data_IF_282429562804
#
_entry.id   IF_282429562804
#
_cell.length_a   1.000
_cell.length_b   1.000
_cell.length_c   1.000
_cell.angle_alpha   90.00
_cell.angle_beta   90.00
_cell.angle_gamma   90.00
#
_symmetry.space_group_name_H-M   'P 1'
#
loop_
_entity.id
_entity.type
_entity.pdbx_description
1 polymer ?
#
# COMPACT_ATOMS: atom_id res chain seq x y z
N UNK A 1 11.87 40.60 -31.00
CA UNK A 1 11.46 39.16 -31.37
C UNK A 1 12.52 38.12 -30.72
N UNK A 2 11.88 37.29 -29.82
CA UNK A 2 13.00 36.42 -28.75
C UNK A 2 12.09 35.72 -27.95
N UNK A 3 10.83 35.19 -27.92
CA UNK A 3 10.35 34.43 -26.35
C UNK A 3 9.41 33.82 -26.81
N UNK A 4 9.34 32.28 -27.18
CA UNK A 4 8.71 31.31 -27.52
C UNK A 4 8.88 29.82 -27.48
N UNK A 5 10.07 29.74 -27.24
CA UNK A 5 11.08 28.11 -27.49
C UNK A 5 11.08 27.30 -26.23
N UNK A 6 11.39 28.17 -24.76
CA UNK A 6 11.64 27.40 -23.48
C UNK A 6 10.60 26.30 -22.93
N UNK A 7 9.27 26.55 -23.52
CA UNK A 7 8.39 26.17 -22.47
C UNK A 7 7.73 24.70 -22.91
N UNK A 8 8.38 23.95 -23.96
CA UNK A 8 7.94 23.01 -24.83
C UNK A 8 8.77 21.97 -24.45
N UNK A 9 10.05 22.09 -24.58
CA UNK A 9 11.27 21.29 -23.78
C UNK A 9 11.37 20.71 -22.80
N UNK A 10 10.81 21.40 -21.51
CA UNK A 10 10.65 21.37 -20.13
C UNK A 10 9.44 20.69 -20.21
N UNK A 11 7.97 20.73 -20.70
CA UNK A 11 7.03 20.26 -20.75
C UNK A 11 7.10 18.14 -21.07
N UNK A 12 8.13 17.98 -22.53
CA UNK A 12 8.14 17.26 -22.76
C UNK A 12 9.18 16.32 -22.40
N UNK A 13 9.89 16.94 -21.28
CA UNK A 13 10.53 16.58 -20.29
C UNK A 13 10.44 15.78 -18.59
N UNK A 14 9.24 16.97 -18.41
CA UNK A 14 8.46 16.23 -17.28
C UNK A 14 7.81 15.40 -17.53
N UNK A 15 6.74 15.09 -18.88
CA UNK A 15 6.23 14.38 -19.26
C UNK A 15 7.28 12.65 -19.54
N UNK A 16 8.43 12.78 -20.28
CA UNK A 16 9.33 11.55 -20.46
C UNK A 16 9.68 11.22 -18.87
N UNK A 17 10.24 12.10 -17.84
CA UNK A 17 10.47 11.38 -16.87
C UNK A 17 9.06 10.99 -15.97
N UNK A 18 7.75 11.33 -15.85
CA UNK A 18 6.62 10.76 -15.45
C UNK A 18 6.24 9.28 -16.02
N UNK A 19 6.31 8.90 -16.96
CA UNK A 19 6.45 8.19 -17.91
C UNK A 19 7.64 6.84 -17.51
N UNK A 20 9.12 7.81 -17.49
CA UNK A 20 10.00 6.89 -16.98
C UNK A 20 9.22 6.37 -15.30
N UNK A 21 8.72 7.06 -14.44
CA UNK A 21 8.34 6.57 -12.99
C UNK A 21 7.57 5.65 -12.97
N UNK A 22 6.17 5.86 -14.27
CA UNK A 22 5.48 4.54 -14.72
C UNK A 22 5.63 3.16 -14.55
N UNK A 23 7.23 3.17 -15.42
CA UNK A 23 7.84 1.68 -15.59
C UNK A 23 7.89 0.71 -14.52
N UNK A 24 7.96 1.29 -13.56
CA UNK A 24 8.65 0.68 -12.48
C UNK A 24 7.16 -0.05 -11.94
N UNK A 25 5.94 0.35 -12.47
CA UNK A 25 4.96 -0.43 -11.93
C UNK A 25 4.58 -1.40 -12.85
N UNK A 26 5.72 -1.82 -13.60
CA UNK A 26 4.84 -2.79 -14.74
C UNK A 26 4.88 -4.12 -14.27
N UNK A 27 4.33 -4.86 -15.17
CA UNK A 27 4.34 -6.29 -15.02
C UNK A 27 5.82 -6.91 -14.83
N UNK A 28 5.73 -7.69 -13.94
CA UNK A 28 7.36 -8.48 -13.22
C UNK A 28 8.22 -7.49 -12.53
N UNK A 29 8.18 -6.13 -12.46
CA UNK A 29 8.90 -5.20 -12.10
C UNK A 29 8.78 -5.55 -10.07
N UNK A 30 10.20 -5.01 -9.74
CA UNK A 30 10.55 -5.30 -8.62
C UNK A 30 9.29 -5.01 -7.53
N UNK A 31 8.85 -3.66 -7.86
CA UNK A 31 7.42 -2.84 -7.20
C UNK A 31 6.39 -4.13 -6.86
N UNK A 32 6.45 -4.57 -8.53
CA UNK A 32 4.87 -5.95 -8.54
C UNK A 32 5.05 -6.65 -7.28
N UNK A 33 6.96 -7.26 -7.33
CA UNK A 33 7.17 -8.78 -6.33
C UNK A 33 6.90 -8.04 -4.91
N UNK A 34 6.99 -7.17 -4.67
CA UNK A 34 6.95 -6.55 -3.33
C UNK A 34 5.85 -5.99 -2.99
N UNK A 35 4.81 -5.79 -4.04
CA UNK A 35 3.56 -5.25 -3.47
C UNK A 35 2.63 -6.96 -3.34
N UNK A 36 3.20 -7.86 -4.19
CA UNK A 36 2.54 -9.37 -3.56
C UNK A 36 2.91 -9.71 -2.42
N UNK A 37 3.99 -9.85 -2.02
CA UNK A 37 4.73 -9.88 -1.14
C UNK A 37 4.24 -9.27 0.34
N UNK A 38 3.79 -8.25 0.23
CA UNK A 38 3.58 -7.42 1.34
C UNK A 38 1.41 -7.64 1.38
N UNK A 39 1.27 -7.81 -0.11
CA UNK A 39 -0.72 -8.74 0.53
C UNK A 39 -0.25 -9.64 1.00
N UNK A 40 0.48 -11.04 0.15
CA UNK A 40 0.82 -11.58 1.00
C UNK A 40 0.52 -12.13 2.97
N UNK A 41 1.55 -10.94 3.13
CA UNK A 41 1.77 -10.71 4.63
C UNK A 41 0.42 -10.10 5.29
N UNK A 42 -0.19 -9.66 4.24
CA UNK A 42 -1.28 -9.07 5.05
C UNK A 42 -2.17 -10.16 5.17
N UNK A 43 -2.92 -11.25 4.34
CA UNK A 43 -3.69 -11.72 3.85
C UNK A 43 -3.32 -13.40 5.07
N UNK A 44 -2.00 -13.41 4.99
CA UNK A 44 -1.58 -14.45 6.67
C UNK A 44 -2.10 -13.85 7.71
N UNK A 45 -1.64 -12.67 7.64
CA UNK A 45 -2.09 -12.11 9.22
C UNK A 45 -3.84 -12.16 9.27
N UNK A 46 -4.32 -12.85 10.18
CA UNK A 46 -5.45 -13.22 10.49
C UNK A 46 -6.67 -12.02 11.00
N UNK A 47 -7.06 -10.80 10.68
CA UNK A 47 -7.92 -10.10 11.10
C UNK A 47 -9.41 -10.11 11.20
N UNK A 48 -10.13 -11.34 11.21
CA UNK A 48 -11.32 -11.46 11.48
C UNK A 48 -12.07 -10.77 12.22
N UNK A 49 -12.94 -9.95 12.09
CA UNK A 49 -14.56 -9.30 12.90
C UNK A 49 -15.56 -10.48 12.91
N UNK A 50 -16.01 -10.57 14.06
CA UNK A 50 -15.54 -10.33 15.32
C UNK A 50 -14.74 -11.40 15.81
N UNK A 51 -13.73 -11.67 16.40
CA UNK A 51 -13.77 -10.16 17.36
C UNK A 51 -12.56 -9.55 17.11
N UNK A 52 -11.94 -9.30 15.61
CA UNK A 52 -11.15 -8.28 15.44
C UNK A 52 -9.49 -8.84 15.67
N UNK A 53 -8.64 -8.01 14.99
CA UNK A 53 -6.95 -8.94 15.37
C UNK A 53 -6.22 -7.60 14.69
N UNK A 54 -6.66 -6.90 14.21
CA UNK A 54 -5.97 -5.39 13.85
C UNK A 54 -5.06 -4.85 13.96
N UNK A 55 -4.87 -4.79 15.14
CA UNK A 55 -3.10 -4.63 15.98
C UNK A 55 -1.94 -5.06 15.60
N UNK A 56 -2.32 -6.46 15.54
CA UNK A 56 -1.40 -7.10 15.03
C UNK A 56 -0.70 -6.80 12.99
N UNK A 57 -1.36 -6.50 12.48
CA UNK A 57 -1.25 -6.53 11.48
C UNK A 57 -0.59 -4.65 11.42
N UNK A 58 -1.41 -3.89 11.84
CA UNK A 58 -1.13 -2.30 12.06
C UNK A 58 0.43 -1.82 12.37
N UNK A 59 0.62 -3.49 13.63
CA UNK A 59 2.17 -3.18 14.08
C UNK A 59 3.11 -3.71 13.01
N UNK A 60 2.88 -4.44 12.08
CA UNK A 60 3.55 -5.39 11.31
C UNK A 60 3.89 -4.42 9.91
N UNK A 61 2.96 -3.83 9.40
CA UNK A 61 2.64 -2.05 8.67
C UNK A 61 3.27 -1.13 9.11
N UNK A 62 3.24 -0.85 10.77
CA UNK A 62 4.51 0.06 10.80
C UNK A 62 5.59 -0.16 10.49
N UNK A 63 6.25 -1.16 11.35
CA UNK A 63 7.28 -1.66 11.79
C UNK A 63 8.25 -1.67 9.95
N UNK A 64 7.20 -1.88 8.80
CA UNK A 64 7.59 -1.89 7.47
C UNK A 64 7.65 -0.16 7.25
N UNK A 65 7.01 0.55 7.18
CA UNK A 65 7.28 2.00 7.60
C UNK A 65 8.36 2.09 7.91
N UNK A 66 8.78 2.24 9.30
CA UNK A 66 9.97 2.85 9.77
C UNK A 66 11.23 2.21 9.50
N UNK A 67 11.15 1.14 8.96
CA UNK A 67 12.12 0.42 8.47
C UNK A 67 13.06 0.97 7.25
N UNK A 68 12.07 2.02 6.26
CA UNK A 68 12.69 2.84 5.35
C UNK A 68 13.49 3.79 5.83
N UNK A 69 13.41 4.16 7.16
CA UNK A 69 14.24 5.00 7.94
C UNK A 69 13.99 6.65 6.92
N UNK A 70 12.65 7.25 6.33
CA UNK A 70 12.45 8.11 5.93
C UNK A 70 11.87 8.81 6.63
N UNK A 71 12.72 10.55 6.70
CA UNK A 71 12.59 11.41 7.57
C UNK A 71 11.03 11.94 6.99
N UNK A 72 10.54 11.62 6.26
CA UNK A 72 9.22 12.58 5.72
C UNK A 72 7.92 11.46 6.02
N UNK A 73 8.41 10.26 6.46
CA UNK A 73 7.50 9.23 6.75
C UNK A 73 6.88 9.10 8.49
N UNK A 74 5.71 9.45 8.73
CA UNK A 74 5.46 9.47 10.40
C UNK A 74 4.16 8.53 10.43
N UNK A 75 4.56 7.65 11.32
CA UNK A 75 2.95 6.29 11.43
C UNK A 75 2.97 6.58 13.05
N UNK A 76 1.53 6.47 13.06
CA UNK A 76 0.89 6.45 14.58
C UNK A 76 -0.31 5.24 14.76
N UNK A 77 -0.06 4.71 15.57
CA UNK A 77 -1.41 3.59 15.77
C UNK A 77 -2.26 4.00 17.08
N UNK A 78 -3.48 3.60 17.11
CA UNK A 78 -4.82 4.63 17.83
C UNK A 78 -5.31 3.10 17.86
N UNK A 79 -4.96 2.81 19.27
CA UNK A 79 -5.77 1.21 19.48
C UNK A 79 -7.84 1.95 20.02
N UNK A 80 -8.87 1.64 19.24
CA UNK A 80 -9.62 2.62 20.18
C UNK A 80 -10.62 1.50 20.57
N UNK A 81 -10.64 -0.08 20.47
CA UNK A 81 -10.94 -1.22 21.26
C UNK A 81 -9.58 -2.02 21.42
N UNK A 82 -9.15 -2.70 22.41
CA UNK A 82 -8.42 -3.62 23.07
C UNK A 82 -8.18 -4.84 21.37
N UNK A 83 -7.23 -4.84 21.11
CA UNK A 83 -6.90 -5.92 19.75
C UNK A 83 -7.06 -4.93 18.32
N UNK A 84 -7.96 -3.67 18.34
CA UNK A 84 -8.47 -3.13 17.08
C UNK A 84 -7.39 -1.89 16.99
N UNK A 85 -6.17 -2.23 16.06
CA UNK A 85 -5.20 -0.98 15.76
C UNK A 85 -5.77 -0.12 14.15
N UNK A 86 -5.89 0.97 14.36
CA UNK A 86 -5.50 1.95 13.44
C UNK A 86 -4.39 2.38 12.86
N UNK A 87 -3.76 2.16 12.32
CA UNK A 87 -2.39 2.77 11.78
C UNK A 87 -2.65 4.03 10.98
N UNK A 88 -2.23 5.18 11.17
CA UNK A 88 -1.78 6.30 10.91
C UNK A 88 -0.67 6.23 10.04
N UNK A 89 -0.66 6.54 8.77
CA UNK A 89 1.12 7.11 7.98
C UNK A 89 0.78 8.70 7.28
N UNK A 90 1.50 9.02 7.80
CA UNK A 90 1.62 10.70 7.11
C UNK A 90 2.98 10.96 5.99
N UNK A 91 2.68 11.17 5.15
CA UNK A 91 4.09 11.18 3.81
C UNK A 91 4.13 12.97 3.84
N UNK A 92 5.08 13.33 4.37
CA UNK A 92 5.53 14.93 4.11
C UNK A 92 5.19 15.63 3.06
N UNK A 93 4.36 15.81 1.85
CA UNK A 93 4.94 16.56 0.55
C UNK A 93 5.89 17.67 0.79
N UNK A 94 6.54 18.06 -0.63
CA UNK A 94 7.54 18.84 -0.68
C UNK A 94 7.17 20.53 -0.50
N UNK A 95 5.84 20.73 -0.11
CA UNK A 95 5.18 21.95 0.14
C UNK A 95 3.87 22.07 0.87
N UNK A 96 4.09 21.25 2.08
CA UNK A 96 2.85 21.07 2.83
C UNK A 96 2.21 22.22 3.32
N UNK A 97 2.50 23.19 3.53
CA UNK A 97 1.40 24.53 3.80
C UNK A 97 0.87 25.52 2.43
N UNK A 98 0.77 25.15 1.51
CA UNK A 98 0.64 25.45 0.17
C UNK A 98 -0.36 24.56 -1.07
N UNK A 99 -0.59 23.51 -0.08
CA UNK A 99 -1.27 22.22 -0.64
C UNK A 99 -2.08 21.89 -0.35
N UNK A 100 -3.29 21.61 -0.78
CA UNK A 100 -3.99 20.06 0.26
C UNK A 100 -3.72 18.97 0.87
N UNK A 101 -3.96 18.22 1.66
CA UNK A 101 -3.69 17.19 2.20
C UNK A 101 -4.93 15.88 1.01
N UNK A 102 -3.88 15.06 0.60
CA UNK A 102 -4.84 13.66 0.15
C UNK A 102 -4.94 12.74 1.03
N UNK A 103 -6.10 12.22 1.52
CA UNK A 103 -6.28 11.05 2.70
C UNK A 103 -6.57 9.93 1.49
N UNK A 104 -5.92 8.53 1.95
CA UNK A 104 -6.27 7.67 1.91
C UNK A 104 -7.13 6.57 2.72
N UNK A 105 -8.14 6.16 2.94
CA UNK A 105 -8.79 5.35 3.67
C UNK A 105 -9.07 3.83 3.52
N UNK A 106 -8.91 2.70 3.99
CA UNK A 106 -8.70 1.47 3.80
C UNK A 106 -9.52 1.05 5.23
N UNK A 107 -9.85 -0.74 5.32
CA UNK A 107 -10.03 -1.16 6.22
C UNK A 107 -8.94 -1.91 6.93
N UNK A 108 -8.50 -3.07 7.62
CA UNK A 108 -7.57 -4.19 8.05
C UNK A 108 -8.54 -5.50 8.27
N UNK A 109 -9.52 -5.43 8.72
CA UNK A 109 -10.15 -6.58 9.15
C UNK A 109 -10.88 -7.36 7.76
N UNK A 110 -11.41 -8.35 7.96
CA UNK A 110 -11.91 -9.25 7.23
C UNK A 110 -12.82 -10.15 7.77
N UNK A 111 -13.96 -10.37 7.00
CA UNK A 111 -15.00 -11.27 7.57
C UNK A 111 -15.26 -12.56 7.75
N UNK A 112 -15.76 -13.20 8.83
CA UNK A 112 -15.17 -14.82 9.08
C UNK A 112 -15.71 -15.65 8.11
N UNK A 113 -14.80 -16.79 7.84
CA UNK A 113 -14.98 -17.83 7.03
C UNK A 113 -16.13 -19.08 7.55
N UNK A 114 -16.94 -18.93 6.93
CA UNK A 114 -18.32 -20.11 6.88
C UNK A 114 -17.29 -21.43 7.23
N UNK A 115 -16.86 -22.08 6.02
CA UNK A 115 -16.03 -23.35 6.44
C UNK A 115 -14.99 -23.49 5.23
N UNK A 116 -14.07 -24.01 5.99
CA UNK A 116 -12.85 -23.96 5.25
C UNK A 116 -12.34 -24.92 4.51
N UNK A 117 -13.76 -26.06 4.38
CA UNK A 117 -13.41 -26.71 3.12
C UNK A 117 -14.10 -26.42 1.96
N UNK A 118 -14.77 -25.51 2.21
CA UNK A 118 -15.53 -24.55 0.87
C UNK A 118 -14.03 -23.95 0.05
N UNK A 119 -13.04 -23.61 0.16
CA UNK A 119 -11.86 -22.94 -0.25
C UNK A 119 -11.07 -24.33 -0.48
N UNK A 120 -10.73 -24.31 -2.14
CA UNK A 120 -9.88 -24.46 -3.03
C UNK A 120 -8.49 -24.51 -2.26
N UNK A 121 -8.39 -23.41 -1.84
CA UNK A 121 -6.65 -22.90 -0.57
C UNK A 121 -7.14 -22.63 0.09
N UNK A 122 -6.52 -22.87 1.33
CA UNK A 122 -6.74 -22.45 2.56
C UNK A 122 -6.92 -20.72 2.45
N UNK A 123 -8.13 -20.33 3.06
CA UNK A 123 -8.38 -18.99 3.00
C UNK A 123 -7.25 -17.79 3.18
N UNK A 124 -6.66 -17.76 4.26
CA UNK A 124 -5.36 -17.16 4.74
C UNK A 124 -4.02 -17.75 4.47
N UNK A 125 -4.17 -18.37 3.64
CA UNK A 125 -2.58 -19.29 2.78
C UNK A 125 -1.82 -18.01 2.02
N UNK A 126 -2.33 -17.18 1.49
CA UNK A 126 -2.39 -16.41 0.30
C UNK A 126 -1.46 -17.00 -0.76
N UNK A 127 -2.31 -18.00 -1.31
CA UNK A 127 -1.50 -19.00 -1.90
C UNK A 127 -1.82 -18.11 -3.70
N UNK A 128 -0.19 -18.10 -3.67
CA UNK A 128 0.15 -17.60 -5.86
C UNK A 128 -0.86 -18.78 -6.27
N UNK A 129 -1.45 -18.52 -7.71
CA UNK A 129 -1.70 -19.44 -8.35
C UNK A 129 -1.61 -19.07 -9.90
N UNK A 130 -0.83 -19.63 -10.91
CA UNK A 130 -0.88 -19.52 -12.06
C UNK A 130 -2.26 -20.01 -12.65
N UNK A 131 -3.45 -18.87 -13.04
CA UNK A 131 -4.68 -19.35 -13.92
C UNK A 131 -4.32 -19.68 -15.20
N UNK A 132 -3.95 -20.80 -15.72
CA UNK A 132 -4.39 -20.54 -17.02
C UNK A 132 -5.96 -20.49 -17.81
N UNK A 133 -5.60 -18.98 -18.21
CA UNK A 133 -6.82 -18.41 -18.65
C UNK A 133 -7.00 -19.24 -20.20
N UNK A 134 -8.42 -20.37 -19.83
CA UNK A 134 -9.26 -20.35 -21.37
C UNK A 134 -9.54 -19.29 -21.95
#
# INVERSE_FOLDING_TARGET
>A
MGRKEKNNNDSQMKRKNNLNRLSKFSSNSDVEKEAIELLQECVRTETVNPPGNEMVLAKKLQEKFEAENNPLIATKIIETVIGRGNLIVTITGSDPDNHPCWGFASHLDVVPIESESDWKYPPFSAELVQMEHD
#
